data_IF_661260507291
#
_entry.id   IF_661260507291
#
_cell.length_a   1.000
_cell.length_b   1.000
_cell.length_c   1.000
_cell.angle_alpha   90.00
_cell.angle_beta   90.00
_cell.angle_gamma   90.00
#
_symmetry.space_group_name_H-M   'P 1'
#
loop_
_entity.id
_entity.type
_entity.pdbx_description
1 polymer ?
#
# COMPACT_ATOMS: atom_id res chain seq x y z
N UNK A 1 3.05 -9.12 -1.57
CA UNK A 1 2.94 -10.20 -2.34
C UNK A 1 4.47 -9.81 -3.58
N UNK A 2 5.08 -8.68 -3.37
CA UNK A 2 6.24 -8.48 -4.11
C UNK A 2 7.24 -8.69 -3.27
N UNK A 3 7.53 -8.59 -1.78
CA UNK A 3 8.81 -8.07 -1.06
C UNK A 3 8.13 -9.69 -0.22
N UNK A 4 9.42 -10.19 0.47
CA UNK A 4 9.44 -11.64 0.69
C UNK A 4 10.05 -11.16 2.48
N UNK A 5 9.19 -10.25 3.51
CA UNK A 5 9.94 -10.26 4.67
C UNK A 5 9.14 -11.15 5.95
N UNK A 6 10.08 -11.11 6.87
CA UNK A 6 9.88 -12.11 8.04
C UNK A 6 8.44 -11.45 9.05
N UNK A 7 8.43 -10.56 8.85
CA UNK A 7 7.08 -9.68 10.11
C UNK A 7 6.82 -8.69 8.90
N UNK A 8 5.00 -8.54 8.39
CA UNK A 8 4.69 -7.51 7.91
C UNK A 8 3.46 -6.81 8.93
N UNK A 9 4.24 -6.79 10.30
CA UNK A 9 3.46 -5.82 10.90
C UNK A 9 3.96 -4.32 10.47
N UNK A 10 3.23 -3.03 10.46
CA UNK A 10 3.33 -2.08 10.18
C UNK A 10 5.03 -1.25 10.57
N UNK A 11 5.61 -1.45 12.12
CA UNK A 11 6.70 -1.09 12.95
C UNK A 11 7.79 -1.82 11.73
N UNK A 12 7.33 -3.03 11.52
CA UNK A 12 8.59 -4.52 10.74
C UNK A 12 8.81 -3.50 9.80
N UNK A 13 7.61 -3.48 8.55
CA UNK A 13 8.18 -3.20 7.09
C UNK A 13 8.12 -1.40 7.73
N UNK A 14 7.71 -0.25 8.37
CA UNK A 14 7.97 0.54 8.04
C UNK A 14 10.21 0.61 8.86
N UNK A 15 10.23 0.17 9.79
CA UNK A 15 11.85 -0.14 10.20
C UNK A 15 12.56 -0.63 9.02
N UNK A 16 12.06 -1.36 8.09
CA UNK A 16 12.91 -2.21 7.20
C UNK A 16 13.17 -1.28 6.00
N UNK A 17 12.08 -0.53 5.26
CA UNK A 17 12.33 0.45 4.00
C UNK A 17 12.92 1.78 4.20
N UNK A 18 12.20 2.20 5.83
CA UNK A 18 12.21 3.71 6.03
C UNK A 18 13.27 3.92 7.06
N UNK A 19 13.88 3.09 8.07
CA UNK A 19 14.69 3.16 8.89
C UNK A 19 13.71 4.01 10.03
N UNK A 20 12.28 3.65 9.99
CA UNK A 20 11.69 4.75 11.22
C UNK A 20 10.82 3.44 11.92
N UNK A 21 10.61 4.06 12.94
CA UNK A 21 9.91 2.79 13.95
C UNK A 21 8.00 3.34 14.43
N UNK A 22 7.08 2.89 14.40
CA UNK A 22 5.75 3.16 15.05
C UNK A 22 5.85 3.31 16.05
N UNK A 23 5.44 4.28 16.86
CA UNK A 23 4.93 4.57 18.29
C UNK A 23 4.59 3.71 18.82
N UNK A 24 5.30 3.39 20.19
CA UNK A 24 4.76 2.11 20.79
C UNK A 24 3.80 2.49 21.93
N UNK A 25 2.39 2.34 21.79
CA UNK A 25 1.39 2.26 22.38
C UNK A 25 0.78 1.03 22.34
N UNK A 26 0.80 0.03 23.69
CA UNK A 26 -0.03 -0.70 24.11
C UNK A 26 -1.73 -0.54 24.02
N UNK A 27 -2.00 -1.74 23.58
CA UNK A 27 -3.14 -1.91 22.88
C UNK A 27 -4.26 -1.52 24.10
N UNK A 28 -3.63 -2.46 25.88
CA UNK A 28 -4.19 -2.13 27.00
C UNK A 28 -4.54 -1.12 27.45
N UNK A 29 -3.74 -0.26 27.07
CA UNK A 29 -3.61 1.54 27.98
C UNK A 29 -4.40 2.20 26.63
N UNK A 30 -4.97 1.78 25.86
CA UNK A 30 -5.78 2.80 24.34
C UNK A 30 -6.82 3.46 25.44
N UNK A 31 -7.90 2.85 26.37
CA UNK A 31 -8.66 3.23 26.52
C UNK A 31 -8.76 3.77 28.06
N UNK A 32 -7.70 3.58 28.30
CA UNK A 32 -6.82 4.61 29.64
C UNK A 32 -6.69 5.76 29.03
N UNK A 33 -5.76 5.81 28.13
CA UNK A 33 -5.14 6.77 27.75
C UNK A 33 -6.33 8.22 27.09
N UNK A 34 -7.24 7.48 26.68
CA UNK A 34 -8.78 8.02 25.87
C UNK A 34 -9.59 8.94 27.16
N UNK A 35 -9.59 8.25 28.11
CA UNK A 35 -10.37 8.06 29.08
C UNK A 35 -9.78 9.31 30.51
N UNK A 36 -8.28 9.53 30.00
CA UNK A 36 -7.36 10.60 31.06
C UNK A 36 -7.48 11.93 30.54
N UNK A 37 -6.87 12.94 30.78
CA UNK A 37 -6.69 14.07 30.55
C UNK A 37 -6.36 14.72 29.17
N UNK A 38 -6.66 16.12 28.98
CA UNK A 38 -5.82 16.39 27.17
C UNK A 38 -4.60 16.13 27.41
N UNK A 39 -3.49 15.73 28.28
CA UNK A 39 -2.42 15.46 27.64
C UNK A 39 -2.19 14.39 27.16
N UNK A 40 -2.62 13.16 27.57
CA UNK A 40 -3.12 11.60 27.31
C UNK A 40 -3.95 11.18 26.31
N UNK A 41 -4.70 12.18 26.06
CA UNK A 41 -5.30 12.14 24.42
C UNK A 41 -5.17 12.73 23.45
N UNK A 42 -3.66 13.92 23.82
CA UNK A 42 -2.77 14.63 22.89
C UNK A 42 -2.03 13.45 22.50
N UNK A 43 -1.01 12.37 23.47
CA UNK A 43 -0.37 11.23 23.07
C UNK A 43 -0.81 10.17 22.29
N UNK A 44 -2.36 10.12 22.16
CA UNK A 44 -3.22 9.10 21.46
C UNK A 44 -3.61 10.16 19.95
N UNK A 45 -3.48 11.11 19.96
CA UNK A 45 -3.41 11.73 18.46
C UNK A 45 -2.35 11.92 18.00
N UNK A 46 -1.16 11.85 18.40
CA UNK A 46 0.29 12.26 17.95
C UNK A 46 0.58 10.67 17.63
N UNK A 47 0.16 9.63 18.09
CA UNK A 47 0.38 8.00 18.01
C UNK A 47 -0.50 7.88 16.87
N UNK A 48 -1.50 8.11 16.66
CA UNK A 48 -2.68 7.68 15.28
C UNK A 48 -2.01 8.66 14.23
N UNK A 49 -1.38 9.39 14.48
CA UNK A 49 -1.03 10.50 13.01
C UNK A 49 0.04 10.16 12.45
N UNK A 50 1.36 9.37 13.57
CA UNK A 50 2.74 8.60 12.76
C UNK A 50 1.72 7.20 12.48
N UNK A 51 0.96 6.61 13.03
CA UNK A 51 0.37 5.40 11.99
C UNK A 51 0.23 5.64 10.92
N UNK A 52 -1.16 6.83 10.05
CA UNK A 52 -1.60 7.41 9.41
C UNK A 52 -0.41 7.57 8.28
N UNK A 53 0.61 8.00 8.98
CA UNK A 53 1.33 8.98 8.26
C UNK A 53 2.82 8.08 7.83
N UNK A 54 2.83 6.87 8.67
CA UNK A 54 4.09 5.92 7.48
C UNK A 54 3.33 5.14 6.70
N UNK A 55 2.41 4.58 6.07
CA UNK A 55 2.02 4.11 4.99
C UNK A 55 2.06 4.79 3.78
N UNK A 56 1.70 6.38 4.41
CA UNK A 56 1.72 7.50 3.18
C UNK A 56 3.54 7.18 2.91
N UNK A 57 4.70 7.62 3.49
CA UNK A 57 5.80 7.44 2.98
C UNK A 57 6.24 5.85 2.41
N UNK A 58 5.54 5.01 2.96
CA UNK A 58 6.16 3.90 1.88
C UNK A 58 5.47 3.86 0.94
N UNK A 59 3.83 4.15 0.63
CA UNK A 59 3.67 4.23 -0.59
C UNK A 59 4.77 5.30 -1.45
N UNK A 60 5.53 6.17 -1.38
CA UNK A 60 6.07 6.87 -1.88
C UNK A 60 7.82 6.63 -2.12
N UNK A 61 8.02 5.91 -0.97
CA UNK A 61 9.79 5.24 -0.89
C UNK A 61 9.45 3.99 -1.92
N UNK A 62 8.03 3.35 -2.16
CA UNK A 62 8.14 1.88 -3.27
C UNK A 62 7.60 2.47 -4.38
N UNK A 63 7.45 4.12 -4.42
CA UNK A 63 6.83 4.10 -5.72
C UNK A 63 5.01 3.31 -6.30
N UNK A 64 4.18 2.73 -4.95
CA UNK A 64 3.62 2.13 -5.37
C UNK A 64 2.47 2.58 -6.22
N UNK A 65 2.27 3.97 -6.34
CA UNK A 65 0.99 4.76 -7.36
C UNK A 65 2.02 4.62 -8.70
N UNK A 66 2.50 4.54 -8.88
CA UNK A 66 3.45 4.94 -10.55
C UNK A 66 3.90 3.60 -11.13
N UNK A 67 4.00 2.63 -10.05
CA UNK A 67 4.36 1.42 -11.11
C UNK A 67 3.19 0.52 -11.20
N UNK A 68 2.40 0.66 -10.16
CA UNK A 68 0.80 0.30 -10.47
C UNK A 68 0.20 1.23 -11.95
N UNK A 69 0.47 2.15 -11.79
CA UNK A 69 0.06 2.85 -13.21
C UNK A 69 0.47 2.80 -14.62
N UNK A 70 1.97 2.45 -14.12
CA UNK A 70 2.43 2.03 -15.67
C UNK A 70 2.06 0.81 -16.11
N UNK A 71 2.05 -0.55 -14.71
CA UNK A 71 1.57 -1.57 -15.27
C UNK A 71 0.07 -1.26 -15.53
N UNK A 72 -0.72 -0.93 -15.36
CA UNK A 72 -2.00 -0.92 -16.04
C UNK A 72 -2.27 0.08 -17.12
N UNK A 73 -1.03 0.67 -17.53
CA UNK A 73 -1.01 1.29 -19.01
C UNK A 73 -0.39 0.12 -20.14
N UNK A 74 0.80 -0.28 -19.70
CA UNK A 74 1.49 -1.45 -20.75
C UNK A 74 0.92 -2.42 -20.58
N UNK A 75 -0.14 -3.06 -19.50
CA UNK A 75 -1.24 -3.77 -19.55
C UNK A 75 -2.44 -3.53 -20.12
N UNK A 76 -3.00 -2.58 -20.29
CA UNK A 76 -4.59 -1.97 -20.24
C UNK A 76 -5.10 -2.75 -19.61
N UNK A 77 -4.64 -3.09 -18.31
CA UNK A 77 -6.23 -3.79 -17.56
C UNK A 77 -6.98 -1.91 -16.66
N UNK A 78 -7.88 -2.04 -16.00
CA UNK A 78 -8.49 -1.30 -14.79
C UNK A 78 -6.85 -1.44 -13.94
N UNK A 79 -7.22 -0.54 -12.91
CA UNK A 79 -6.00 -0.23 -12.10
C UNK A 79 -6.57 -1.14 -10.87
N UNK A 80 -7.89 -1.37 -10.45
CA UNK A 80 -8.49 -1.80 -9.41
C UNK A 80 -8.36 -3.81 -9.47
N UNK A 81 -7.83 -4.27 -11.24
CA UNK A 81 -7.55 -5.19 -11.64
C UNK A 81 -5.95 -5.58 -10.61
N UNK A 82 -5.16 -4.74 -10.70
CA UNK A 82 -3.84 -4.97 -9.95
C UNK A 82 -4.27 -5.51 -9.03
N UNK A 83 -4.79 -5.60 -8.03
CA UNK A 83 -4.76 -5.46 -6.61
C UNK A 83 -5.58 -6.94 -6.58
N UNK A 84 -6.92 -6.85 -6.76
CA UNK A 84 -8.40 -8.09 -7.25
C UNK A 84 -7.88 -9.02 -7.42
N UNK A 85 -6.82 -9.55 -8.41
CA UNK A 85 -7.13 -10.24 -10.03
C UNK A 85 -5.70 -10.70 -9.98
N UNK A 86 -5.18 -11.60 -10.86
CA UNK A 86 -3.95 -12.29 -10.84
C UNK A 86 -3.65 -11.92 -12.67
N UNK A 87 -1.91 -12.56 -12.69
CA UNK A 87 -1.67 -11.78 -14.09
C UNK A 87 -2.33 -12.97 -15.09
N UNK A 88 -3.11 -13.34 -15.24
CA UNK A 88 -3.98 -14.17 -16.50
C UNK A 88 -4.55 -12.98 -17.00
N UNK A 89 -5.30 -11.86 -16.41
CA UNK A 89 -6.15 -11.11 -16.51
C UNK A 89 -5.64 -9.82 -17.67
N UNK A 90 -4.00 -9.89 -17.87
CA UNK A 90 -3.52 -8.79 -18.31
C UNK A 90 -2.86 -9.46 -19.44
N UNK A 91 -2.61 -10.71 -19.46
CA UNK A 91 -2.07 -11.54 -20.68
C UNK A 91 -3.26 -11.62 -21.44
N UNK A 92 -4.55 -11.92 -21.41
CA UNK A 92 -5.70 -11.78 -22.01
C UNK A 92 -6.09 -10.53 -22.90
N UNK A 93 -5.94 -9.38 -21.80
CA UNK A 93 -5.95 -7.76 -22.25
C UNK A 93 -4.74 -7.55 -23.58
N UNK A 94 -3.52 -8.15 -23.06
CA UNK A 94 -2.84 -8.13 -24.47
C UNK A 94 -3.16 -8.92 -25.39
N UNK A 95 -3.32 -9.59 -25.82
CA UNK A 95 -3.60 -11.15 -26.38
C UNK A 95 -4.89 -10.22 -27.44
N UNK A 96 -6.07 -9.35 -26.83
CA UNK A 96 -7.32 -9.56 -27.24
C UNK A 96 -6.76 -7.94 -28.00
N UNK A 97 -6.28 -7.20 -27.43
CA UNK A 97 -5.91 -5.93 -28.17
C UNK A 97 -4.79 -6.43 -29.62
N UNK A 98 -3.82 -7.01 -29.71
CA UNK A 98 -3.11 -7.81 -30.76
C UNK A 98 -4.07 -7.87 -31.56
N UNK A 99 -5.27 -8.68 -31.21
CA UNK A 99 -5.90 -9.40 -32.59
C UNK A 99 -7.04 -8.61 -33.18
N UNK A 100 -7.74 -7.59 -32.26
CA UNK A 100 -8.23 -6.35 -32.65
C UNK A 100 -7.68 -5.45 -33.56
N UNK A 101 -6.23 -5.06 -32.88
CA UNK A 101 -5.19 -3.70 -33.97
C UNK A 101 -4.98 -4.67 -35.33
N UNK A 102 -4.19 -6.29 -35.61
CA UNK A 102 -4.49 -6.62 -36.04
C UNK A 102 -5.33 -6.85 -37.62
N UNK A 103 -6.38 -6.98 -37.19
CA UNK A 103 -7.85 -6.80 -38.19
C UNK A 103 -8.12 -5.68 -38.80
N UNK A 104 -7.38 -4.47 -38.96
CA UNK A 104 -7.12 -3.50 -39.26
C UNK A 104 -6.31 -2.86 -39.82
N UNK A 105 -5.53 -3.72 -40.57
CA UNK A 105 -4.14 -3.74 -41.41
C UNK A 105 -4.30 -4.73 -42.73
N UNK A 106 -5.92 -5.30 -42.99
CA UNK A 106 -5.94 -6.18 -43.91
C UNK A 106 -6.91 -5.62 -44.80
#
# INVERSE_FOLDING_TARGET
REFKLRSYTLNAVSFHFLQEQKEDVQHSIITDLQNGSEQTRRRLAVYCLKDAYLPLRLLEKLMCVINYMEMARVTGVPLGYLLSRGQQVKVVSQLLRQVRGGMGSL
#
